data_IF_835898905984
#
_entry.id   IF_835898905984
#
_cell.length_a   1.000
_cell.length_b   1.000
_cell.length_c   1.000
_cell.angle_alpha   90.00
_cell.angle_beta   90.00
_cell.angle_gamma   90.00
#
_symmetry.space_group_name_H-M   'P 1'
#
loop_
_entity.id
_entity.type
_entity.pdbx_description
1 polymer ?
#
# COMPACT_ATOMS: atom_id res chain seq x y z
N UNK A 1 -59.77 39.35 46.50
CA UNK A 1 -58.74 39.80 47.24
C UNK A 1 -57.61 39.28 46.91
N UNK A 2 -56.54 39.75 45.88
CA UNK A 2 -55.12 39.28 46.52
C UNK A 2 -54.76 37.68 46.36
N UNK A 3 -53.53 37.74 45.57
CA UNK A 3 -52.77 38.20 44.89
C UNK A 3 -51.40 37.20 43.82
N UNK A 4 -51.03 38.25 43.43
CA UNK A 4 -50.24 37.56 41.80
C UNK A 4 -48.77 37.17 42.78
N UNK A 5 -48.39 36.39 42.03
CA UNK A 5 -47.16 35.60 41.76
C UNK A 5 -46.27 35.39 40.75
N UNK A 6 -45.12 36.54 40.42
CA UNK A 6 -44.63 36.06 38.95
C UNK A 6 -43.71 34.83 38.99
N UNK A 7 -43.59 34.33 37.71
CA UNK A 7 -42.81 33.56 37.65
C UNK A 7 -42.50 33.79 36.28
N UNK A 8 -41.12 34.36 36.45
CA UNK A 8 -40.42 34.87 35.06
C UNK A 8 -39.55 33.59 35.12
N UNK A 9 -39.76 32.82 33.51
CA UNK A 9 -38.79 31.87 33.03
C UNK A 9 -37.45 32.83 31.78
N UNK A 10 -36.63 32.87 33.05
CA UNK A 10 -35.24 33.90 32.09
C UNK A 10 -34.87 32.39 31.66
N UNK A 11 -34.52 32.17 29.87
CA UNK A 11 -33.90 31.73 29.29
C UNK A 11 -32.52 32.55 29.16
N UNK A 12 -31.36 31.62 29.63
CA UNK A 12 -30.01 32.27 29.47
C UNK A 12 -29.87 31.99 27.96
N UNK A 13 -30.02 32.49 26.99
CA UNK A 13 -29.28 32.58 25.41
C UNK A 13 -27.65 33.10 26.03
N UNK A 14 -27.27 31.93 26.37
CA UNK A 14 -25.33 32.13 25.98
C UNK A 14 -24.89 31.90 24.75
N UNK A 15 -25.22 33.27 24.07
CA UNK A 15 -24.27 33.73 23.58
C UNK A 15 -22.45 34.16 23.20
N UNK A 16 -22.06 32.65 23.01
CA UNK A 16 -20.78 33.01 23.05
C UNK A 16 -20.58 33.84 21.76
N UNK A 17 -20.59 35.07 21.79
CA UNK A 17 -19.55 35.75 21.11
C UNK A 17 -17.85 35.28 21.09
N UNK A 18 -17.56 34.57 19.91
CA UNK A 18 -16.05 34.74 20.11
C UNK A 18 -15.78 36.04 19.22
N UNK A 19 -15.37 36.59 20.00
CA UNK A 19 -14.58 37.79 19.44
C UNK A 19 -13.66 37.41 18.77
N UNK A 20 -13.73 37.39 17.17
CA UNK A 20 -12.08 37.18 16.62
C UNK A 20 -11.83 38.72 16.27
N UNK A 21 -10.56 38.72 17.32
CA UNK A 21 -9.54 39.35 17.27
C UNK A 21 -8.86 39.17 15.83
N UNK A 22 -9.59 40.01 15.51
CA UNK A 22 -8.63 40.75 14.25
C UNK A 22 -7.92 41.02 14.04
N UNK A 23 -5.96 39.97 14.50
CA UNK A 23 -4.69 40.10 14.77
C UNK A 23 -4.67 41.21 13.83
N UNK A 24 -4.16 42.63 13.70
CA UNK A 24 -3.14 43.11 12.62
C UNK A 24 -2.22 42.12 12.15
N UNK A 25 -1.98 42.40 10.56
CA UNK A 25 -0.82 41.94 10.05
C UNK A 25 0.33 42.28 10.56
N UNK A 26 1.10 40.80 11.38
CA UNK A 26 2.63 41.23 11.13
C UNK A 26 3.08 41.38 9.81
N UNK A 27 4.28 42.69 10.05
CA UNK A 27 5.01 42.64 8.82
C UNK A 27 6.20 41.66 8.30
N UNK A 28 5.67 41.11 7.09
CA UNK A 28 7.13 40.50 6.76
C UNK A 28 7.99 39.44 7.08
N UNK A 29 6.87 38.65 7.50
CA UNK A 29 7.65 37.58 7.34
C UNK A 29 7.98 36.73 5.98
N UNK A 30 8.87 37.27 4.84
CA UNK A 30 8.76 36.89 3.52
C UNK A 30 9.67 35.61 3.49
N UNK A 31 8.73 34.55 4.01
CA UNK A 31 9.27 32.91 3.70
C UNK A 31 8.84 33.38 2.61
N UNK A 32 10.17 33.09 1.35
CA UNK A 32 10.38 32.38 0.45
C UNK A 32 9.85 31.63 0.18
N UNK A 33 8.43 31.44 -0.72
CA UNK A 33 7.61 30.50 -1.38
C UNK A 33 8.67 29.51 -1.95
N UNK A 34 9.58 28.74 -1.66
CA UNK A 34 10.26 27.93 -2.33
C UNK A 34 9.20 27.15 -3.24
N UNK A 35 9.50 27.36 -4.52
CA UNK A 35 8.72 27.01 -5.85
C UNK A 35 9.18 25.26 -5.91
N UNK A 36 8.94 24.73 -5.61
CA UNK A 36 9.24 23.10 -6.17
C UNK A 36 8.75 22.95 -6.90
N UNK A 37 9.93 23.18 -7.93
CA UNK A 37 9.67 22.51 -9.76
C UNK A 37 9.09 21.28 -9.64
N UNK A 38 8.40 21.05 -10.86
CA UNK A 38 7.97 19.64 -11.57
C UNK A 38 8.84 18.63 -11.49
N UNK A 39 10.07 19.05 -11.84
CA UNK A 39 11.31 17.90 -11.95
C UNK A 39 11.56 17.88 -10.80
N UNK A 40 11.68 18.34 -9.36
CA UNK A 40 11.93 17.98 -8.55
C UNK A 40 10.60 17.31 -7.59
N UNK A 41 10.11 17.12 -8.45
CA UNK A 41 8.72 15.91 -7.53
C UNK A 41 9.07 14.75 -7.96
N UNK A 42 9.44 13.52 -6.76
CA UNK A 42 9.82 12.21 -7.35
C UNK A 42 8.71 11.27 -7.90
N UNK A 43 9.03 11.04 -8.86
CA UNK A 43 8.69 9.94 -10.01
C UNK A 43 8.17 8.07 -9.11
N UNK A 44 6.65 7.88 -9.06
CA UNK A 44 6.83 7.01 -9.45
C UNK A 44 7.88 5.64 -9.90
N UNK A 45 8.05 4.53 -9.75
CA UNK A 45 8.95 3.19 -10.36
C UNK A 45 8.40 2.92 -11.62
N UNK A 46 7.54 2.54 -11.57
CA UNK A 46 6.56 2.15 -12.79
C UNK A 46 6.66 3.30 -13.76
N UNK A 47 6.16 4.21 -13.35
CA UNK A 47 6.43 5.31 -14.45
C UNK A 47 7.67 5.74 -15.16
N UNK A 48 9.01 5.36 -14.32
CA UNK A 48 10.25 5.99 -14.55
C UNK A 48 10.69 4.52 -15.62
N UNK A 49 10.03 3.22 -14.92
CA UNK A 49 10.42 2.33 -15.56
C UNK A 49 9.89 1.82 -17.64
N UNK A 50 8.60 2.35 -17.40
CA UNK A 50 7.80 2.34 -18.43
C UNK A 50 8.42 3.66 -19.63
N UNK A 51 8.53 4.56 -18.72
CA UNK A 51 9.63 5.30 -19.87
C UNK A 51 10.64 5.05 -20.89
N UNK A 52 11.56 4.49 -19.84
CA UNK A 52 12.62 3.41 -20.71
C UNK A 52 12.55 2.73 -21.67
N UNK A 53 10.83 1.94 -21.80
CA UNK A 53 10.40 0.86 -22.62
C UNK A 53 10.00 1.87 -23.37
N UNK A 54 9.12 3.12 -23.50
CA UNK A 54 8.53 4.05 -24.61
C UNK A 54 9.77 4.60 -25.13
N UNK A 55 10.76 4.92 -24.64
CA UNK A 55 11.83 5.78 -25.51
C UNK A 55 12.81 5.02 -26.16
N UNK A 56 12.44 3.53 -26.43
CA UNK A 56 12.93 2.00 -26.89
C UNK A 56 14.32 1.74 -26.45
N UNK A 57 14.83 2.49 -24.93
CA UNK A 57 16.03 2.08 -24.74
C UNK A 57 16.45 0.88 -24.17
N UNK A 58 15.55 0.37 -23.42
CA UNK A 58 15.30 -0.76 -22.74
C UNK A 58 14.09 -1.37 -23.19
N UNK A 59 14.01 -2.75 -23.27
CA UNK A 59 12.57 -3.91 -23.89
C UNK A 59 12.32 -3.81 -22.07
N UNK A 60 10.66 -4.18 -22.20
CA UNK A 60 10.31 -5.27 -21.02
C UNK A 60 11.11 -5.74 -20.19
N UNK A 61 11.52 -6.56 -20.80
CA UNK A 61 12.02 -7.84 -19.90
C UNK A 61 13.56 -7.04 -19.21
N UNK A 62 14.41 -6.27 -20.09
CA UNK A 62 15.74 -4.97 -19.52
C UNK A 62 15.61 -4.62 -18.42
N UNK A 63 14.12 -4.05 -18.25
CA UNK A 63 13.62 -2.75 -17.39
C UNK A 63 13.11 -4.08 -16.61
N UNK A 64 12.28 -4.88 -16.06
CA UNK A 64 12.00 -5.69 -15.38
C UNK A 64 13.48 -5.97 -14.21
N UNK A 65 14.51 -6.66 -15.30
CA UNK A 65 15.80 -6.98 -14.82
C UNK A 65 16.21 -6.15 -13.93
N UNK A 66 16.95 -4.97 -14.09
CA UNK A 66 17.24 -3.78 -13.91
C UNK A 66 17.14 -3.26 -12.63
N UNK A 67 15.46 -3.17 -12.31
CA UNK A 67 14.99 -2.88 -11.45
C UNK A 67 14.68 -3.63 -10.37
N UNK A 68 14.48 -5.03 -10.58
CA UNK A 68 14.95 -5.92 -9.82
C UNK A 68 16.29 -6.03 -8.91
N UNK A 69 17.47 -5.88 -9.99
CA UNK A 69 18.68 -5.54 -9.45
C UNK A 69 18.89 -4.79 -8.66
N UNK A 70 18.36 -3.33 -8.81
CA UNK A 70 18.38 -2.99 -7.78
C UNK A 70 17.52 -3.00 -6.35
N UNK A 71 16.81 -3.53 -6.37
CA UNK A 71 15.93 -4.00 -5.19
C UNK A 71 16.57 -5.38 -4.61
N UNK A 72 17.61 -6.16 -5.18
CA UNK A 72 18.41 -7.00 -4.84
C UNK A 72 19.78 -6.27 -4.22
N UNK A 73 19.91 -5.04 -4.45
CA UNK A 73 21.08 -4.51 -4.49
C UNK A 73 21.97 -4.72 -4.83
N UNK A 74 22.34 -4.85 -6.21
CA UNK A 74 23.18 -5.44 -7.58
C UNK A 74 23.40 -4.44 -8.17
N UNK A 75 22.84 -3.42 -8.20
CA UNK A 75 22.73 -2.13 -9.19
C UNK A 75 21.78 -0.90 -7.96
N UNK A 76 23.01 0.06 -8.53
CA UNK A 76 22.27 1.43 -8.15
C UNK A 76 20.61 2.27 -8.97
N UNK A 77 20.01 2.60 -8.26
CA UNK A 77 19.09 3.82 -8.77
C UNK A 77 19.62 4.83 -9.85
N UNK A 78 20.70 5.15 -9.27
CA UNK A 78 21.16 6.55 -10.31
C UNK A 78 21.89 5.72 -11.64
N UNK A 79 22.41 4.99 -11.51
CA UNK A 79 23.33 3.79 -12.73
C UNK A 79 22.10 3.60 -13.93
N UNK A 80 20.68 3.41 -13.61
CA UNK A 80 19.54 3.53 -14.31
C UNK A 80 18.45 4.25 -14.54
N UNK A 81 18.39 5.08 -14.05
CA UNK A 81 17.62 6.47 -13.84
C UNK A 81 18.07 7.68 -13.61
N UNK A 82 19.42 7.57 -13.96
CA UNK A 82 20.38 8.94 -13.83
C UNK A 82 19.62 9.68 -12.78
N UNK A 83 19.96 11.21 -12.55
CA UNK A 83 19.20 12.15 -11.48
C UNK A 83 18.03 12.01 -10.99
N UNK A 84 17.13 11.40 -11.76
CA UNK A 84 15.80 11.32 -11.57
C UNK A 84 15.27 10.84 -9.74
N UNK A 85 14.71 11.79 -9.14
CA UNK A 85 14.37 11.21 -7.72
C UNK A 85 13.33 10.14 -7.91
N UNK A 86 13.70 9.10 -7.39
CA UNK A 86 12.32 7.92 -7.77
C UNK A 86 11.94 7.51 -6.34
N UNK A 87 10.32 7.43 -6.47
CA UNK A 87 9.88 7.39 -5.59
C UNK A 87 9.69 5.97 -5.57
N UNK A 88 10.15 4.75 -4.69
CA UNK A 88 9.74 3.29 -4.73
C UNK A 88 9.33 3.44 -3.06
N UNK A 89 7.96 3.11 -2.96
CA UNK A 89 7.26 3.08 -1.59
C UNK A 89 6.49 1.68 -1.23
N UNK A 90 6.38 1.04 -2.28
CA UNK A 90 5.36 -0.27 -2.65
C UNK A 90 6.53 -0.80 -4.12
N UNK A 91 5.93 -2.11 -4.19
CA UNK A 91 6.63 -3.00 -5.51
C UNK A 91 5.26 -4.11 -6.06
N UNK A 92 4.05 -4.02 -5.54
CA UNK A 92 2.81 -4.62 -6.26
C UNK A 92 3.33 -4.85 -7.49
N UNK A 93 3.16 -3.66 -8.38
CA UNK A 93 3.31 -3.58 -9.83
C UNK A 93 4.70 -4.50 -10.51
N UNK A 94 5.91 -4.03 -9.81
CA UNK A 94 7.02 -4.71 -10.37
C UNK A 94 6.89 -5.90 -10.22
N UNK A 95 6.38 -6.68 -8.74
CA UNK A 95 6.26 -7.79 -8.63
C UNK A 95 5.26 -8.83 -9.59
N UNK A 96 4.21 -8.12 -9.68
CA UNK A 96 3.34 -9.00 -10.50
C UNK A 96 3.70 -8.93 -11.89
N UNK A 97 3.85 -7.71 -12.52
CA UNK A 97 4.73 -7.35 -13.68
C UNK A 97 5.85 -8.24 -14.21
N UNK A 98 6.62 -8.81 -13.28
CA UNK A 98 7.42 -9.67 -13.11
C UNK A 98 7.44 -11.20 -13.23
N UNK A 99 6.03 -11.52 -12.43
CA UNK A 99 5.88 -12.99 -12.55
C UNK A 99 4.64 -13.12 -13.66
N UNK A 100 4.04 -12.08 -14.25
CA UNK A 100 3.65 -11.82 -15.84
C UNK A 100 4.47 -12.15 -16.87
N UNK A 101 5.48 -11.98 -16.97
CA UNK A 101 6.97 -12.03 -17.83
C UNK A 101 7.25 -12.85 -17.43
N UNK A 102 7.66 -14.09 -16.59
CA UNK A 102 7.82 -15.37 -16.07
C UNK A 102 7.32 -16.02 -17.24
N UNK A 103 5.76 -16.00 -17.01
CA UNK A 103 4.60 -16.57 -18.02
C UNK A 103 4.63 -16.72 -19.43
N UNK A 104 4.75 -15.36 -19.63
CA UNK A 104 4.42 -15.19 -21.23
C UNK A 104 5.84 -14.15 -22.36
N UNK A 105 6.87 -13.80 -21.27
CA UNK A 105 7.91 -12.72 -21.79
C UNK A 105 8.47 -13.71 -23.14
N UNK A 106 9.15 -13.19 -23.89
CA UNK A 106 9.61 -13.64 -25.01
C UNK A 106 10.90 -13.93 -24.60
N UNK A 107 11.91 -13.56 -23.90
CA UNK A 107 13.41 -13.32 -23.49
C UNK A 107 13.54 -14.46 -22.69
N UNK A 108 14.13 -15.36 -22.68
CA UNK A 108 14.34 -16.56 -22.08
C UNK A 108 15.77 -15.93 -20.98
N UNK A 109 16.73 -15.21 -21.30
CA UNK A 109 17.46 -14.68 -20.63
C UNK A 109 17.06 -13.97 -19.42
N UNK A 110 16.32 -13.04 -19.83
CA UNK A 110 15.07 -11.81 -19.14
C UNK A 110 14.53 -12.83 -17.81
N UNK A 111 14.15 -13.73 -18.32
CA UNK A 111 13.26 -14.75 -17.37
C UNK A 111 13.59 -15.24 -17.05
N UNK A 112 14.97 -15.89 -16.92
CA UNK A 112 15.89 -16.63 -16.27
C UNK A 112 16.60 -16.12 -14.80
N UNK A 113 16.95 -14.75 -15.13
CA UNK A 113 17.27 -13.72 -14.12
C UNK A 113 16.18 -13.33 -13.14
N UNK A 114 15.08 -13.14 -14.01
CA UNK A 114 14.22 -12.47 -13.03
C UNK A 114 13.71 -13.58 -11.81
N UNK A 115 13.34 -15.15 -12.69
CA UNK A 115 13.42 -15.73 -11.56
C UNK A 115 14.40 -16.35 -10.38
N UNK A 116 15.64 -15.74 -10.45
CA UNK A 116 16.58 -15.90 -9.75
C UNK A 116 16.43 -14.56 -8.76
N UNK A 117 16.33 -13.82 -9.62
CA UNK A 117 15.88 -12.53 -8.23
C UNK A 117 14.84 -12.18 -7.52
N UNK A 118 13.52 -13.07 -8.04
CA UNK A 118 12.36 -13.18 -7.16
C UNK A 118 12.85 -13.98 -6.17
N UNK A 119 13.71 -14.93 -6.37
CA UNK A 119 14.00 -16.14 -5.58
C UNK A 119 15.03 -15.76 -4.01
N UNK A 120 15.52 -14.36 -4.79
CA UNK A 120 16.27 -13.65 -3.56
C UNK A 120 15.29 -12.37 -3.48
N UNK A 121 14.55 -12.14 -3.80
CA UNK A 121 13.52 -10.91 -3.41
C UNK A 121 12.76 -10.99 -2.34
N UNK A 122 11.31 -12.35 -3.05
CA UNK A 122 10.03 -13.04 -2.15
C UNK A 122 10.59 -14.23 -1.55
N UNK A 123 9.48 -14.25 -0.61
CA UNK A 123 9.23 -15.54 0.27
C UNK A 123 9.48 -16.83 -0.60
N UNK A 124 9.58 -17.99 -0.74
CA UNK A 124 8.90 -19.49 -1.72
C UNK A 124 7.52 -19.60 -0.59
N UNK A 125 6.31 -19.07 -0.91
CA UNK A 125 5.38 -19.47 0.38
C UNK A 125 5.58 -20.50 0.09
N UNK A 126 5.25 -21.44 -0.96
CA UNK A 126 4.91 -23.10 -1.32
C UNK A 126 6.22 -23.74 0.28
N UNK A 127 7.43 -23.53 0.34
CA UNK A 127 8.26 -23.93 1.41
C UNK A 127 7.56 -23.06 2.49
N UNK A 128 6.98 -21.80 2.71
CA UNK A 128 6.89 -21.55 3.94
C UNK A 128 5.73 -22.13 4.24
N UNK A 129 4.80 -22.03 4.35
CA UNK A 129 3.33 -22.94 4.69
C UNK A 129 3.61 -24.20 4.70
N UNK A 130 4.64 -24.82 4.10
CA UNK A 130 5.02 -26.77 4.02
C UNK A 130 5.94 -26.96 5.78
N UNK A 131 7.01 -25.61 6.01
CA UNK A 131 7.78 -26.01 6.84
C UNK A 131 7.24 -25.46 8.24
N UNK A 132 7.04 -23.93 8.24
CA UNK A 132 6.88 -23.11 9.22
C UNK A 132 5.41 -23.49 10.06
N UNK A 133 6.11 -23.93 11.16
CA UNK A 133 4.62 -24.56 12.13
C UNK A 133 4.31 -23.25 12.61
N UNK A 134 2.60 -23.48 12.07
CA UNK A 134 1.91 -21.91 12.46
C UNK A 134 1.43 -22.19 14.23
N UNK A 135 1.54 -21.42 14.86
CA UNK A 135 1.02 -21.09 16.65
C UNK A 135 0.01 -20.72 16.37
N UNK A 136 -1.25 -20.80 16.77
CA UNK A 136 -2.39 -20.06 16.76
C UNK A 136 -2.29 -18.56 17.94
N UNK A 137 -2.49 -17.49 17.31
CA UNK A 137 -2.76 -16.53 17.85
C UNK A 137 -3.02 -16.46 19.50
N UNK A 138 -4.41 -17.31 19.74
CA UNK A 138 -4.93 -17.41 21.29
C UNK A 138 -3.63 -18.23 22.30
N UNK A 139 -3.62 -18.93 21.76
CA UNK A 139 -2.28 -19.56 22.34
C UNK A 139 -1.19 -19.22 23.05
N UNK A 140 -0.71 -17.88 21.81
CA UNK A 140 0.62 -17.15 22.46
C UNK A 140 -0.14 -16.35 23.58
N UNK A 141 -1.90 -15.72 23.50
CA UNK A 141 -2.07 -14.88 25.05
C UNK A 141 -2.65 -15.73 25.98
N UNK A 142 -2.73 -17.16 26.11
CA UNK A 142 -3.54 -17.66 27.28
C UNK A 142 -1.97 -18.30 28.07
N UNK A 143 -0.29 -18.53 27.61
CA UNK A 143 0.30 -19.26 28.00
C UNK A 143 1.23 -18.61 29.37
N UNK A 144 1.88 -19.32 29.76
CA UNK A 144 3.75 -18.56 31.23
C UNK A 144 4.04 -17.82 29.96
N UNK A 145 3.95 -17.73 28.62
CA UNK A 145 4.99 -16.40 27.72
C UNK A 145 4.08 -15.99 27.02
N UNK A 146 3.19 -14.82 27.96
CA UNK A 146 2.49 -13.53 27.30
C UNK A 146 3.54 -12.46 26.97
N UNK A 147 2.94 -11.50 25.95
CA UNK A 147 4.23 -11.07 25.47
C UNK A 147 4.65 -9.78 26.66
N UNK A 148 5.81 -9.67 26.74
CA UNK A 148 6.26 -8.50 27.62
C UNK A 148 5.32 -7.27 27.61
N UNK A 149 4.38 -6.73 28.51
CA UNK A 149 3.57 -5.56 28.85
C UNK A 149 4.66 -4.25 28.35
N UNK A 150 4.56 -3.92 27.37
CA UNK A 150 5.09 -2.27 26.80
C UNK A 150 4.42 -1.64 27.80
N UNK A 151 5.49 -1.04 28.91
CA UNK A 151 4.90 -0.05 30.05
C UNK A 151 4.83 1.22 29.10
N UNK A 152 5.54 1.88 28.52
CA UNK A 152 5.38 2.96 27.88
C UNK A 152 3.89 3.52 27.23
N UNK A 153 3.25 2.52 26.82
CA UNK A 153 2.13 2.94 26.22
C UNK A 153 2.14 3.67 24.24
N UNK A 154 3.70 3.62 24.19
CA UNK A 154 4.03 4.75 23.13
C UNK A 154 4.51 3.48 21.96
N UNK A 155 4.62 3.56 20.73
CA UNK A 155 4.92 2.45 19.89
C UNK A 155 6.52 2.82 19.50
N UNK A 156 6.94 2.99 20.32
CA UNK A 156 8.51 4.08 20.14
C UNK A 156 9.26 3.26 19.18
N UNK A 157 9.84 3.79 18.06
CA UNK A 157 10.94 3.13 17.46
C UNK A 157 12.05 2.60 17.99
N UNK A 158 11.95 1.18 17.47
CA UNK A 158 13.44 0.38 17.71
C UNK A 158 14.16 1.39 16.84
N UNK A 159 15.67 2.02 17.52
CA UNK A 159 16.59 2.57 16.57
C UNK A 159 17.42 1.16 15.71
N UNK A 160 17.06 0.33 15.83
CA UNK A 160 17.60 -0.53 15.02
C UNK A 160 16.55 -1.72 14.88
N UNK A 161 15.87 -2.32 13.81
CA UNK A 161 15.18 -3.49 13.63
C UNK A 161 15.93 -4.78 13.43
N UNK A 162 16.42 -6.06 14.30
CA UNK A 162 17.02 -7.15 13.39
C UNK A 162 15.79 -7.92 12.70
N UNK A 163 16.33 -7.66 11.41
CA UNK A 163 15.27 -8.34 10.62
C UNK A 163 15.56 -9.73 10.97
N UNK A 164 17.19 -10.77 11.03
CA UNK A 164 17.19 -11.38 11.07
C UNK A 164 18.62 -11.64 11.68
N UNK A 165 18.75 -13.33 12.28
CA UNK A 165 20.46 -13.96 12.39
C UNK A 165 21.28 -13.50 11.11
N UNK A 166 22.49 -13.36 11.38
CA UNK A 166 22.89 -13.06 10.48
C UNK A 166 23.54 -14.39 9.20
N UNK A 167 23.37 -15.54 9.99
CA UNK A 167 22.90 -16.61 8.97
C UNK A 167 22.03 -16.83 7.97
N UNK A 168 20.90 -16.62 8.55
CA UNK A 168 19.28 -16.51 8.09
C UNK A 168 19.48 -15.69 6.92
N UNK A 169 20.13 -14.15 7.09
CA UNK A 169 19.69 -13.93 6.37
C UNK A 169 21.11 -13.79 4.92
N UNK A 170 22.29 -14.23 5.38
CA UNK A 170 23.23 -14.90 4.49
C UNK A 170 22.44 -15.97 3.22
N UNK A 171 21.67 -17.25 4.14
CA UNK A 171 21.01 -17.96 3.55
C UNK A 171 19.72 -17.25 2.56
N UNK A 172 19.41 -16.20 2.83
CA UNK A 172 18.34 -15.31 2.54
C UNK A 172 19.08 -14.92 0.92
N UNK A 173 19.81 -14.65 0.89
CA UNK A 173 20.69 -13.87 -0.03
C UNK A 173 21.01 -14.91 -0.76
N UNK A 174 21.57 -15.62 -0.66
CA UNK A 174 21.83 -17.04 -1.46
C UNK A 174 20.64 -17.80 -2.23
N UNK A 175 19.19 -17.70 -2.16
CA UNK A 175 18.18 -18.50 -2.24
C UNK A 175 18.37 -19.51 -1.70
N UNK A 176 18.75 -20.20 -0.33
CA UNK A 176 19.27 -21.25 0.01
C UNK A 176 18.57 -21.13 1.91
N UNK A 177 17.23 -20.10 1.83
CA UNK A 177 16.68 -20.58 3.10
C UNK A 177 16.52 -21.77 3.68
N UNK A 178 17.26 -21.79 5.23
CA UNK A 178 15.77 -23.02 5.97
C UNK A 178 15.03 -22.46 6.87
N UNK A 179 13.71 -22.39 5.76
CA UNK A 179 12.39 -21.70 6.81
C UNK A 179 12.39 -21.83 7.80
N UNK A 180 12.27 -23.34 8.46
CA UNK A 180 11.80 -23.10 10.00
C UNK A 180 13.07 -23.00 10.50
N UNK A 181 14.07 -22.71 10.45
CA UNK A 181 15.19 -22.30 11.16
C UNK A 181 15.23 -20.71 11.03
N UNK A 182 14.40 -20.14 10.37
CA UNK A 182 14.33 -18.11 10.06
C UNK A 182 13.47 -17.73 10.56
N UNK A 183 12.12 -18.98 10.49
CA UNK A 183 10.96 -18.04 10.80
C UNK A 183 9.87 -18.48 11.82
N UNK A 184 9.35 -18.08 12.65
CA UNK A 184 7.99 -18.37 12.97
C UNK A 184 7.02 -17.81 12.57
N UNK A 185 5.80 -18.47 12.44
CA UNK A 185 4.27 -17.39 12.03
C UNK A 185 3.42 -17.60 13.30
N UNK A 186 2.19 -16.79 13.33
CA UNK A 186 1.04 -16.63 14.23
C UNK A 186 -0.09 -17.05 13.31
N UNK A 187 -1.20 -17.66 13.97
CA UNK A 187 -2.00 -17.88 12.52
C UNK A 187 -3.23 -17.12 13.47
N UNK A 188 -3.94 -16.40 12.78
CA UNK A 188 -5.41 -15.74 13.57
C UNK A 188 -6.74 -15.93 12.43
N UNK A 189 -7.96 -15.95 13.32
CA UNK A 189 -8.74 -16.25 12.77
C UNK A 189 -9.70 -14.81 12.00
N UNK A 190 -10.33 -14.71 10.73
CA UNK A 190 -10.79 -14.01 10.39
C UNK A 190 -12.20 -13.73 10.15
N UNK A 191 -12.62 -15.15 10.40
CA UNK A 191 -14.40 -15.48 10.85
C UNK A 191 -14.37 -16.16 9.36
N UNK A 192 -15.61 -17.11 9.43
CA UNK A 192 -16.29 -18.07 8.32
C UNK A 192 -15.13 -18.72 7.98
N UNK A 193 -14.38 -19.30 8.84
CA UNK A 193 -13.49 -20.31 8.47
C UNK A 193 -12.18 -19.87 8.25
N UNK A 194 -12.17 -18.68 7.76
CA UNK A 194 -10.90 -18.08 7.34
C UNK A 194 -10.22 -17.40 7.97
N UNK A 195 -8.54 -17.56 7.57
CA UNK A 195 -7.57 -17.32 8.16
C UNK A 195 -6.76 -16.25 8.02
N UNK A 196 -5.73 -15.41 8.69
CA UNK A 196 -4.81 -14.89 8.30
C UNK A 196 -3.27 -15.49 8.70
N UNK A 197 -2.10 -15.59 8.09
CA UNK A 197 -0.70 -15.93 8.74
C UNK A 197 -0.08 -14.78 8.37
N UNK A 198 0.75 -14.56 9.73
CA UNK A 198 2.11 -13.60 10.08
C UNK A 198 2.99 -14.56 10.24
N UNK A 199 4.18 -14.37 9.12
CA UNK A 199 5.48 -15.04 9.07
C UNK A 199 6.47 -14.02 9.70
N UNK A 200 7.26 -13.98 10.69
CA UNK A 200 8.42 -13.39 11.35
C UNK A 200 9.41 -13.89 11.57
N UNK A 201 10.78 -12.91 11.89
CA UNK A 201 11.92 -13.83 11.50
C UNK A 201 12.11 -14.28 13.49
N UNK A 202 12.51 -15.72 13.26
CA UNK A 202 12.54 -16.47 14.74
C UNK A 202 13.06 -16.01 15.43
N UNK A 203 13.98 -14.58 15.96
CA UNK A 203 14.49 -13.83 16.43
C UNK A 203 13.76 -13.14 17.22
N UNK A 204 12.42 -12.77 16.41
CA UNK A 204 11.48 -11.72 17.46
C UNK A 204 10.62 -13.19 18.21
N UNK A 205 11.49 -13.62 19.24
CA UNK A 205 10.04 -13.94 20.27
C UNK A 205 9.59 -12.91 21.21
N UNK A 206 8.84 -13.92 22.07
CA UNK A 206 7.40 -12.96 22.77
C UNK A 206 7.97 -11.79 23.74
N UNK A 207 9.80 -12.35 23.44
CA UNK A 207 11.03 -11.34 24.67
C UNK A 207 10.68 -10.05 23.71
N UNK A 208 11.01 -9.95 22.63
CA UNK A 208 11.79 -9.55 21.41
C UNK A 208 11.06 -7.99 21.67
N UNK A 209 11.50 -7.02 21.55
CA UNK A 209 10.66 -5.41 21.02
C UNK A 209 9.88 -5.89 19.86
N UNK A 210 10.36 -6.40 18.69
CA UNK A 210 10.21 -6.66 17.94
C UNK A 210 8.67 -7.16 17.10
N UNK A 211 8.63 -8.03 18.60
CA UNK A 211 7.17 -8.80 18.33
C UNK A 211 6.17 -8.21 18.32
N UNK A 212 5.93 -6.44 18.94
CA UNK A 212 5.01 -5.75 18.72
C UNK A 212 4.10 -5.54 17.34
N UNK A 213 5.41 -5.83 16.41
CA UNK A 213 5.06 -5.40 14.93
C UNK A 213 4.51 -6.59 14.78
N UNK A 214 4.49 -7.83 14.66
CA UNK A 214 3.53 -8.96 14.77
C UNK A 214 2.38 -8.99 14.99
N UNK A 215 2.76 -8.34 16.46
CA UNK A 215 1.25 -8.31 16.84
C UNK A 215 0.14 -7.22 16.62
N UNK A 216 0.82 -6.11 15.75
CA UNK A 216 0.31 -4.83 15.27
C UNK A 216 0.00 -5.08 14.05
N UNK A 217 0.74 -5.92 13.02
CA UNK A 217 0.16 -6.48 11.81
C UNK A 217 -1.11 -7.39 12.37
N UNK A 218 -1.32 -8.54 13.08
CA UNK A 218 -1.91 -9.28 13.33
C UNK A 218 -3.52 -8.31 13.25
N UNK A 219 -3.34 -7.35 14.53
CA UNK A 219 -4.25 -6.01 14.87
C UNK A 219 -4.91 -5.60 13.12
N UNK A 220 -4.10 -5.21 12.83
CA UNK A 220 -4.30 -4.69 11.35
C UNK A 220 -4.96 -5.00 10.10
N UNK A 221 -4.44 -6.41 9.88
CA UNK A 221 -5.06 -7.21 8.93
C UNK A 221 -6.67 -7.73 9.49
N UNK A 222 -6.57 -7.79 10.64
CA UNK A 222 -8.10 -8.06 11.40
C UNK A 222 -9.04 -6.90 11.46
N UNK A 223 -8.53 -5.56 11.52
CA UNK A 223 -9.49 -4.21 11.48
C UNK A 223 -9.54 -3.86 9.84
N UNK A 224 -8.81 -4.19 8.98
CA UNK A 224 -8.74 -3.82 7.41
C UNK A 224 -10.21 -5.21 6.52
N UNK A 225 -9.64 -6.30 7.40
CA UNK A 225 -10.46 -6.95 7.12
C UNK A 225 -12.11 -6.81 6.85
N UNK A 226 -12.61 -6.66 8.63
CA UNK A 226 -13.89 -6.27 8.90
C UNK A 226 -14.36 -5.06 8.11
N UNK A 227 -13.32 -3.68 8.10
CA UNK A 227 -13.96 -3.25 7.06
C UNK A 227 -13.95 -3.41 5.53
N UNK A 228 -13.31 -3.97 4.96
CA UNK A 228 -13.33 -4.18 3.64
C UNK A 228 -14.36 -5.52 3.33
N UNK A 229 -14.99 -6.04 4.43
CA UNK A 229 -16.05 -7.11 4.10
C UNK A 229 -17.16 -6.20 3.84
N UNK A 230 -17.73 -4.73 4.17
CA UNK A 230 -18.63 -3.76 3.56
C UNK A 230 -18.69 -3.76 2.34
N UNK A 231 -17.55 -3.67 1.76
CA UNK A 231 -17.74 -3.61 0.23
C UNK A 231 -17.39 -4.84 -0.68
N UNK A 232 -16.97 -6.05 -0.33
CA UNK A 232 -16.67 -7.42 -0.82
C UNK A 232 -16.30 -8.36 -0.37
N UNK A 233 -15.79 -9.30 -1.00
CA UNK A 233 -15.36 -10.77 -0.17
C UNK A 233 -13.49 -10.36 -0.06
N UNK A 234 -13.22 -10.83 1.28
CA UNK A 234 -11.72 -10.88 1.56
C UNK A 234 -11.49 -12.64 1.60
N UNK A 235 -10.24 -13.20 1.33
CA UNK A 235 -9.84 -13.84 1.54
C UNK A 235 -8.69 -14.46 2.27
N UNK A 236 -8.19 -15.52 2.48
CA UNK A 236 -6.79 -15.60 3.42
C UNK A 236 -5.61 -14.63 3.21
N UNK A 237 -5.17 -13.93 3.98
CA UNK A 237 -3.97 -13.34 4.02
C UNK A 237 -2.46 -14.08 4.38
N UNK A 238 -1.59 -13.95 3.64
CA UNK A 238 -0.25 -14.58 4.02
C UNK A 238 0.75 -13.16 4.30
N UNK A 239 0.99 -12.83 5.09
CA UNK A 239 2.27 -11.42 5.34
C UNK A 239 3.73 -12.11 5.96
N UNK A 240 4.19 -11.66 5.38
CA UNK A 240 5.71 -12.11 5.46
C UNK A 240 6.47 -10.45 6.31
N UNK A 241 7.34 -10.44 7.21
CA UNK A 241 8.14 -9.79 7.24
C UNK A 241 9.43 -10.59 6.35
N UNK A 242 10.18 -9.35 5.67
CA UNK A 242 11.16 -10.21 4.92
C UNK A 242 12.47 -10.16 5.69
N UNK A 243 13.39 -11.00 5.94
CA UNK A 243 14.48 -11.10 6.79
C UNK A 243 16.00 -9.98 5.76
N UNK A 244 15.67 -9.51 4.85
CA UNK A 244 16.82 -8.55 4.38
C UNK A 244 16.58 -7.49 4.96
N UNK A 245 17.37 -6.49 4.66
CA UNK A 245 17.65 -5.13 4.42
C UNK A 245 18.10 -4.56 3.35
N UNK A 246 17.31 -3.94 2.83
CA UNK A 246 17.52 -3.55 1.38
C UNK A 246 18.29 -1.96 1.71
N UNK A 247 18.73 -1.49 0.68
CA UNK A 247 18.97 -0.07 0.50
C UNK A 247 17.95 1.02 -0.17
N UNK A 248 17.52 0.07 -1.05
CA UNK A 248 16.48 0.71 -2.46
C UNK A 248 15.31 1.23 -1.32
N UNK A 249 14.50 2.15 -1.67
CA UNK A 249 13.48 2.02 -0.77
C UNK A 249 11.87 1.72 -0.71
N UNK A 250 11.83 0.33 -1.31
CA UNK A 250 11.16 -0.61 -0.70
C UNK A 250 10.61 -0.48 0.59
N UNK A 251 8.70 -0.63 0.77
CA UNK A 251 8.25 -0.61 2.11
C UNK A 251 7.26 -1.94 2.60
N UNK A 252 6.47 -2.17 1.65
CA UNK A 252 5.66 -3.23 1.38
C UNK A 252 4.94 -3.84 -0.36
N UNK A 253 4.46 -4.56 -0.26
CA UNK A 253 4.38 -5.16 -1.81
C UNK A 253 3.38 -6.80 -1.67
N UNK A 254 2.24 -6.14 -2.74
CA UNK A 254 1.36 -7.60 -2.73
C UNK A 254 2.24 -8.06 -3.41
N UNK A 255 2.94 -9.36 -3.26
CA UNK A 255 3.67 -9.93 -4.08
C UNK A 255 3.35 -11.43 -4.85
N UNK A 256 2.14 -11.76 -4.51
CA UNK A 256 1.78 -12.54 -5.45
C UNK A 256 0.07 -13.12 -4.84
N UNK A 257 -0.46 -13.23 -5.55
CA UNK A 257 -2.09 -13.81 -5.10
C UNK A 257 -2.56 -14.91 -6.02
N UNK A 258 -3.56 -15.64 -5.31
CA UNK A 258 -4.09 -16.58 -6.31
C UNK A 258 -5.47 -16.24 -6.40
N UNK A 259 -5.49 -16.30 -7.95
CA UNK A 259 -7.12 -15.42 -8.09
C UNK A 259 -8.11 -16.88 -7.33
N UNK A 260 -9.19 -16.16 -7.46
CA UNK A 260 -10.04 -17.74 -6.67
C UNK A 260 -11.16 -17.98 -7.39
N UNK A 261 -9.95 -19.67 -8.03
CA UNK A 261 -11.27 -20.43 -8.61
C UNK A 261 -11.61 -21.33 -7.48
N UNK A 262 -12.70 -22.60 -7.73
CA UNK A 262 -13.47 -23.06 -7.03
C UNK A 262 -12.96 -24.30 -6.64
N UNK A 263 -11.49 -24.77 -6.51
CA UNK A 263 -10.60 -25.78 -6.22
C UNK A 263 -9.57 -25.41 -5.14
N UNK A 264 -9.54 -23.84 -4.76
CA UNK A 264 -8.55 -23.86 -3.49
C UNK A 264 -9.18 -22.54 -3.14
N UNK A 265 -8.87 -22.58 -1.32
CA UNK A 265 -8.81 -21.41 -0.66
C UNK A 265 -8.07 -20.37 -1.37
N UNK A 266 -8.29 -18.95 -1.99
CA UNK A 266 -8.02 -18.31 -2.67
C UNK A 266 -6.88 -17.44 -1.53
N UNK A 267 -5.21 -17.00 -2.17
CA UNK A 267 -4.47 -16.22 -0.90
C UNK A 267 -4.23 -15.16 -1.52
N UNK A 268 -3.87 -14.34 -0.64
CA UNK A 268 -2.95 -12.91 -0.97
C UNK A 268 -1.42 -13.21 0.03
N UNK A 269 -0.32 -12.93 -0.74
CA UNK A 269 1.00 -12.49 -0.13
C UNK A 269 1.60 -11.46 -0.31
N UNK A 270 1.30 -10.38 0.51
CA UNK A 270 2.30 -9.69 1.38
C UNK A 270 3.57 -9.62 2.01
N UNK A 271 4.37 -8.56 1.64
CA UNK A 271 5.96 -8.64 1.98
C UNK A 271 6.58 -7.58 2.84
N UNK A 272 6.27 -7.26 4.22
CA UNK A 272 6.86 -6.19 4.64
C UNK A 272 8.50 -6.23 4.90
N UNK A 273 9.20 -5.23 4.42
CA UNK A 273 10.46 -5.29 4.27
C UNK A 273 11.00 -4.51 5.89
N UNK A 274 12.27 -4.65 6.44
CA UNK A 274 12.70 -4.45 7.97
C UNK A 274 12.60 -2.66 7.69
N UNK A 275 12.83 -1.99 6.09
CA UNK A 275 12.78 -0.64 6.33
C UNK A 275 11.12 -0.25 6.52
N UNK A 276 10.39 -0.39 6.10
CA UNK A 276 9.23 -0.38 6.73
C UNK A 276 8.53 0.02 7.66
N UNK A 277 9.23 -0.74 8.84
CA UNK A 277 9.48 -1.01 10.28
C UNK A 277 10.01 0.46 10.82
N UNK A 278 10.97 0.90 9.97
CA UNK A 278 11.53 2.19 10.58
C UNK A 278 10.70 3.49 9.81
N UNK A 279 10.15 3.46 8.93
CA UNK A 279 9.98 4.48 8.15
C UNK A 279 7.91 5.25 8.41
N UNK A 280 7.57 3.25 8.74
CA UNK A 280 6.13 4.14 9.06
C UNK A 280 5.69 4.08 10.52
N UNK A 281 6.61 3.21 11.22
CA UNK A 281 6.08 3.32 12.44
C UNK A 281 6.55 5.06 13.24
N UNK A 282 6.01 5.76 12.96
CA UNK A 282 6.10 7.25 13.28
C UNK A 282 4.60 7.18 14.30
N UNK A 283 3.73 5.66 14.12
CA UNK A 283 2.79 5.72 14.95
C UNK A 283 1.92 3.88 14.69
N UNK A 284 1.57 3.59 15.12
CA UNK A 284 0.94 2.06 15.34
C UNK A 284 -0.09 2.38 14.14
N UNK A 285 -0.58 3.72 14.12
CA UNK A 285 -1.45 4.02 13.33
C UNK A 285 -1.75 3.81 11.75
N UNK A 286 -0.34 4.77 11.69
CA UNK A 286 0.35 5.09 10.52
C UNK A 286 0.46 3.75 9.59
N UNK A 287 0.81 2.76 10.46
CA UNK A 287 1.93 1.40 10.53
C UNK A 287 0.66 0.64 9.94
N UNK A 288 -0.96 0.46 10.71
CA UNK A 288 -2.00 0.12 10.53
C UNK A 288 -2.35 0.75 8.72
N UNK A 289 -2.37 1.75 8.62
CA UNK A 289 -3.14 2.52 7.52
C UNK A 289 -1.93 1.77 6.18
N UNK A 290 -0.73 1.82 6.39
CA UNK A 290 0.21 1.09 5.16
C UNK A 290 -0.10 -0.73 5.41
N UNK A 291 -0.60 -1.17 5.90
CA UNK A 291 -1.02 -2.64 6.15
C UNK A 291 -2.48 -2.72 5.26
N UNK A 292 -3.04 -1.58 5.67
CA UNK A 292 -4.35 -1.80 4.92
C UNK A 292 -4.14 -1.20 3.32
N UNK A 293 -3.17 -0.71 3.39
CA UNK A 293 -3.34 0.19 1.50
C UNK A 293 -2.95 -1.31 1.04
N UNK A 294 -1.96 -2.29 1.44
CA UNK A 294 -1.46 -3.40 0.67
C UNK A 294 -2.60 -4.18 0.59
N UNK A 295 -3.49 -4.73 1.74
CA UNK A 295 -4.76 -5.38 1.85
C UNK A 295 -5.72 -4.64 0.82
N UNK A 296 -5.86 -3.52 0.62
CA UNK A 296 -6.83 -3.08 -0.75
C UNK A 296 -5.84 -3.83 -2.20
N UNK A 297 -4.52 -3.88 -1.96
CA UNK A 297 -4.46 -4.83 -3.33
C UNK A 297 -4.91 -5.63 -3.37
N UNK A 298 -4.85 -7.05 -2.14
CA UNK A 298 -5.70 -7.98 -2.37
C UNK A 298 -7.06 -8.21 -2.58
N UNK A 299 -7.47 -6.88 -1.98
CA UNK A 299 -9.34 -6.91 -2.15
C UNK A 299 -9.64 -6.32 -3.64
N UNK A 300 -8.87 -5.79 -4.24
CA UNK A 300 -8.89 -5.13 -5.96
C UNK A 300 -8.73 -6.42 -6.45
N UNK A 301 -7.64 -7.27 -6.27
CA UNK A 301 -7.23 -8.59 -7.26
C UNK A 301 -8.28 -9.74 -6.84
N UNK A 302 -9.21 -9.76 -5.63
CA UNK A 302 -10.31 -10.46 -5.59
C UNK A 302 -11.88 -9.59 -6.05
N UNK A 303 -11.97 -8.86 -5.92
CA UNK A 303 -13.42 -8.05 -6.10
C UNK A 303 -13.37 -7.32 -7.45
N UNK A 304 -11.85 -6.66 -7.92
CA UNK A 304 -11.88 -6.15 -9.34
C UNK A 304 -11.51 -6.79 -10.25
N UNK A 305 -11.14 -7.74 -10.12
CA UNK A 305 -10.32 -8.91 -10.76
C UNK A 305 -10.36 -8.87 -12.53
N UNK A 306 -11.12 -8.34 -12.98
CA UNK A 306 -10.87 -8.34 -14.31
C UNK A 306 -10.24 -6.74 -14.83
N UNK A 307 -10.97 -5.63 -14.31
CA UNK A 307 -9.90 -4.58 -14.65
C UNK A 307 -8.23 -4.48 -13.57
N UNK A 308 -8.49 -5.37 -13.02
CA UNK A 308 -7.13 -5.36 -12.12
C UNK A 308 -5.88 -6.42 -12.60
N UNK A 309 -6.32 -7.54 -13.02
CA UNK A 309 -5.47 -8.29 -13.56
C UNK A 309 -4.73 -8.48 -15.01
N UNK A 310 -6.46 -8.17 -15.70
CA UNK A 310 -6.22 -8.51 -17.00
C UNK A 310 -5.49 -7.68 -18.07
N UNK A 311 -4.51 -7.80 -18.55
CA UNK A 311 -3.43 -7.53 -19.75
C UNK A 311 -3.99 -7.79 -21.32
N UNK A 312 -3.98 -6.74 -22.63
CA UNK A 312 -4.22 -7.21 -23.49
C UNK A 312 -4.10 -8.38 -24.27
N UNK A 313 -2.71 -9.16 -23.93
CA UNK A 313 -2.11 -10.11 -24.34
C UNK A 313 -2.13 -11.55 -23.78
N UNK A 314 -2.38 -11.73 -22.41
CA UNK A 314 -2.58 -12.95 -21.60
C UNK A 314 -3.07 -12.81 -20.25
N UNK A 315 -3.96 -12.22 -20.33
CA UNK A 315 -5.01 -12.05 -18.93
C UNK A 315 -4.07 -11.86 -17.66
N UNK A 316 -2.80 -11.83 -17.20
CA UNK A 316 -2.31 -11.54 -16.54
C UNK A 316 -1.60 -9.72 -16.36
N UNK A 317 -1.36 -9.20 -15.12
CA UNK A 317 -1.05 -7.71 -14.96
C UNK A 317 0.23 -7.80 -15.37
N UNK A 318 0.93 -7.09 -17.07
CA UNK A 318 1.62 -7.19 -17.18
C UNK A 318 2.22 -5.60 -16.90
N UNK A 319 3.47 -5.33 -17.05
CA UNK A 319 4.15 -3.91 -17.13
C UNK A 319 3.07 -2.22 -17.85
N UNK A 320 2.96 -2.43 -19.04
CA UNK A 320 2.47 -1.69 -19.56
C UNK A 320 0.70 -1.80 -19.34
N UNK A 321 0.04 -2.98 -18.54
CA UNK A 321 -1.26 -2.63 -18.10
C UNK A 321 -0.91 -2.06 -16.66
N UNK A 322 -0.13 -2.22 -15.99
CA UNK A 322 0.31 -1.64 -14.94
C UNK A 322 0.31 -0.06 -14.98
N UNK A 323 1.38 0.40 -16.14
CA UNK A 323 1.19 1.71 -16.20
C UNK A 323 -0.21 2.58 -16.83
N UNK A 324 -1.16 1.49 -17.25
CA UNK A 324 -2.26 1.81 -17.71
C UNK A 324 -3.39 2.10 -16.27
N UNK A 325 -3.61 1.20 -15.05
CA UNK A 325 -3.74 1.14 -14.32
C UNK A 325 -3.80 1.71 -12.80
N UNK A 326 -2.32 2.04 -12.71
CA UNK A 326 -1.71 2.21 -11.71
C UNK A 326 -2.24 3.78 -10.86
N UNK A 327 -3.25 4.83 -11.56
CA UNK A 327 -3.40 6.12 -11.14
C UNK A 327 -4.64 5.48 -10.56
N UNK A 328 -5.22 4.37 -10.92
CA UNK A 328 -6.63 4.09 -9.89
C UNK A 328 -6.20 2.85 -9.00
N UNK A 329 -5.02 2.00 -9.10
CA UNK A 329 -4.41 0.36 -8.23
C UNK A 329 -3.94 1.74 -6.85
N UNK A 330 -3.06 2.68 -7.62
CA UNK A 330 -2.58 3.60 -5.90
C UNK A 330 -3.22 4.38 -5.70
N UNK A 331 -3.52 5.18 -6.40
CA UNK A 331 -5.00 6.06 -5.84
C UNK A 331 -6.22 5.63 -4.94
N UNK A 332 -6.82 4.53 -5.34
CA UNK A 332 -7.55 3.81 -4.31
C UNK A 332 -7.13 3.41 -3.15
N UNK A 333 -6.16 2.79 -3.23
CA UNK A 333 -5.17 2.37 -2.14
C UNK A 333 -4.93 3.16 -0.93
N UNK A 334 -4.44 4.06 -1.20
CA UNK A 334 -4.33 5.73 -0.33
C UNK A 334 -5.71 5.52 0.28
N UNK A 335 -6.79 5.76 -0.84
CA UNK A 335 -8.58 6.30 0.02
C UNK A 335 -8.86 5.37 1.18
N UNK A 336 -9.19 4.28 0.08
CA UNK A 336 -9.56 3.12 1.00
C UNK A 336 -8.87 2.44 2.41
N UNK A 337 -7.57 2.94 2.41
CA UNK A 337 -6.76 2.55 3.60
C UNK A 337 -7.33 3.50 4.27
N UNK A 338 -7.49 4.91 4.12
CA UNK A 338 -7.82 5.88 4.88
C UNK A 338 -9.32 5.81 5.43
N UNK A 339 -10.36 5.33 4.70
CA UNK A 339 -11.85 4.69 5.38
C UNK A 339 -11.39 3.81 6.23
N UNK A 340 -10.36 2.90 6.78
CA UNK A 340 -9.98 2.08 7.66
C UNK A 340 -9.45 2.60 9.28
N UNK A 341 -8.83 4.05 8.55
CA UNK A 341 -7.69 4.63 9.71
C UNK A 341 -7.69 6.04 9.55
N UNK A 342 -8.86 6.76 9.38
CA UNK A 342 -9.56 7.78 9.33
C UNK A 342 -8.57 9.24 9.97
N UNK A 343 -7.58 8.62 11.15
CA UNK A 343 -7.07 9.44 11.96
C UNK A 343 -5.29 9.65 11.74
N UNK A 344 -5.17 8.49 10.62
CA UNK A 344 -3.86 8.05 10.43
C UNK A 344 -3.28 9.38 9.34
N UNK A 345 -3.71 9.49 8.23
CA UNK A 345 -4.12 10.53 7.32
C UNK A 345 -2.39 10.45 6.46
N UNK A 346 -2.02 9.29 6.63
CA UNK A 346 -0.80 8.89 5.71
C UNK A 346 -0.59 9.85 4.04
N UNK A 347 -1.70 9.48 3.62
CA UNK A 347 -2.03 9.69 2.22
C UNK A 347 -1.94 11.43 2.22
N UNK A 348 -1.92 12.45 2.89
CA UNK A 348 -1.99 13.59 3.10
C UNK A 348 -0.22 13.76 3.36
N UNK A 349 0.30 12.92 3.31
CA UNK A 349 2.54 13.34 3.39
C UNK A 349 2.52 13.75 2.54
N UNK A 350 3.15 15.09 2.51
CA UNK A 350 3.81 16.21 1.69
C UNK A 350 4.09 15.74 0.63
N UNK A 351 4.55 14.71 -0.22
CA UNK A 351 4.77 13.92 -1.19
C UNK A 351 3.78 13.85 -2.04
N UNK A 352 2.87 13.28 -1.64
CA UNK A 352 1.33 13.02 -2.29
C UNK A 352 0.98 14.34 -2.93
N UNK A 353 0.72 15.53 -1.88
CA UNK A 353 0.30 17.01 -2.34
C UNK A 353 1.13 17.31 -2.88
N UNK A 354 2.52 17.37 -2.66
CA UNK A 354 2.95 18.01 -3.85
C UNK A 354 3.10 17.60 -5.62
N UNK A 355 2.78 16.10 -5.24
CA UNK A 355 2.52 15.01 -6.44
C UNK A 355 0.98 15.15 -6.73
N UNK A 356 0.40 15.86 -6.39
CA UNK A 356 -0.92 16.26 -6.87
C UNK A 356 -1.28 17.56 -7.50
N UNK A 357 -0.70 18.57 -6.75
CA UNK A 357 -0.79 19.81 -6.63
C UNK A 357 -0.16 20.84 -7.60
N UNK A 358 0.72 20.29 -8.33
CA UNK A 358 1.98 21.00 -9.14
C UNK A 358 1.52 20.05 -10.39
N UNK A 359 1.35 18.86 -10.78
CA UNK A 359 1.22 17.83 -11.48
C UNK A 359 -0.12 17.96 -12.08
N UNK A 360 -1.25 18.08 -11.19
CA UNK A 360 -2.52 18.27 -11.69
C UNK A 360 -2.49 19.36 -12.97
N UNK A 361 -2.20 20.59 -13.20
CA UNK A 361 -2.27 21.71 -13.69
C UNK A 361 -1.95 21.75 -14.79
N UNK A 362 -1.18 20.75 -15.35
CA UNK A 362 -0.62 20.20 -16.79
C UNK A 362 -1.11 18.44 -17.03
N UNK A 363 -1.72 17.81 -16.36
CA UNK A 363 -1.34 16.22 -16.18
C UNK A 363 -2.81 15.80 -15.75
N UNK A 364 -3.88 14.89 -16.83
CA UNK A 364 -4.87 14.08 -16.51
C UNK A 364 -4.36 12.95 -15.27
N UNK A 365 -5.64 13.34 -14.52
CA UNK A 365 -5.02 11.74 -13.34
C UNK A 365 -4.42 10.54 -13.79
N UNK A 366 -4.60 9.98 -15.15
CA UNK A 366 -3.86 8.86 -15.64
C UNK A 366 -2.86 8.55 -15.93
N UNK A 367 -2.10 10.38 -16.02
CA UNK A 367 -1.07 10.39 -16.20
C UNK A 367 0.33 11.21 -15.09
N UNK A 368 -0.39 11.24 -14.26
CA UNK A 368 -0.04 11.78 -13.11
C UNK A 368 1.55 10.95 -12.74
N UNK A 369 2.71 11.68 -12.26
CA UNK A 369 3.67 11.21 -12.07
C UNK A 369 3.97 9.77 -10.86
N UNK A 370 3.09 10.55 -10.05
CA UNK A 370 3.04 9.92 -8.77
C UNK A 370 1.45 9.25 -8.51
N UNK A 371 1.16 8.04 -8.81
CA UNK A 371 0.22 7.78 -8.60
C UNK A 371 -1.07 7.72 -7.56
N UNK A 372 -0.35 7.56 -6.19
CA UNK A 372 -0.77 7.69 -4.75
C UNK A 372 -1.33 8.82 -4.83
N UNK A 373 -1.17 9.97 -5.47
CA UNK A 373 -1.62 11.70 -5.08
C UNK A 373 -3.01 11.14 -5.99
N UNK A 374 -4.15 10.47 -6.55
CA UNK A 374 -4.58 10.40 -7.09
C UNK A 374 -6.33 10.60 -6.16
N UNK A 375 -5.41 9.93 -4.84
CA UNK A 375 -6.44 9.79 -3.70
C UNK A 375 -7.07 10.77 -3.40
N UNK A 376 -6.97 12.22 -3.81
CA UNK A 376 -7.29 13.59 -3.42
C UNK A 376 -8.92 13.46 -4.69
N UNK A 377 -8.62 12.84 -5.97
CA UNK A 377 -10.04 11.81 -6.69
C UNK A 377 -10.73 11.46 -6.21
N UNK A 378 -10.41 10.16 -5.61
CA UNK A 378 -11.09 9.44 -4.95
C UNK A 378 -12.06 9.80 -3.88
N UNK A 379 -11.14 10.09 -2.78
CA UNK A 379 -11.45 11.23 -1.49
C UNK A 379 -13.02 11.91 -2.05
N UNK A 380 -12.13 12.87 -3.09
CA UNK A 380 -13.19 13.95 -3.53
C UNK A 380 -14.86 13.40 -3.80
N UNK A 381 -14.39 12.29 -4.72
CA UNK A 381 -15.72 11.49 -5.26
C UNK A 381 -16.36 11.27 -4.60
N UNK A 382 -16.00 10.70 -3.68
CA UNK A 382 -16.62 9.82 -2.13
C UNK A 382 -17.31 10.54 -0.96
N UNK A 383 -17.21 12.18 -1.30
CA UNK A 383 -17.41 12.78 -0.60
C UNK A 383 -18.61 13.61 -1.08
N UNK A 384 -19.46 12.98 -2.91
CA UNK A 384 -20.11 13.65 -3.38
C UNK A 384 -21.25 13.25 -2.78
N UNK A 385 -22.72 13.92 -2.59
CA UNK A 385 -23.79 13.67 -2.17
C UNK A 385 -24.24 12.31 -3.10
N UNK A 386 -24.49 11.28 -2.74
CA UNK A 386 -25.55 9.47 -3.47
C UNK A 386 -24.25 8.78 -3.98
N UNK A 387 -22.44 9.26 -3.77
CA UNK A 387 -21.56 8.64 -4.62
C UNK A 387 -20.97 7.78 -3.42
N UNK A 388 -20.37 8.04 -2.33
CA UNK A 388 -19.87 7.24 -1.09
C UNK A 388 -19.00 6.23 -1.56
N UNK A 389 -18.12 5.82 -0.32
CA UNK A 389 -16.91 4.49 -0.44
C UNK A 389 -17.57 3.54 -1.75
N UNK A 390 -18.60 2.83 -1.67
CA UNK A 390 -18.96 2.33 -2.50
C UNK A 390 -19.47 2.64 -3.94
N UNK A 391 -19.63 3.90 -4.35
CA UNK A 391 -19.99 4.54 -5.48
C UNK A 391 -18.19 4.67 -6.32
N UNK A 392 -17.33 4.83 -5.27
CA UNK A 392 -16.23 4.68 -5.69
C UNK A 392 -15.27 3.51 -5.95
N UNK A 393 -16.10 2.24 -5.38
CA UNK A 393 -15.46 1.19 -5.89
C UNK A 393 -16.65 0.75 -7.13
N UNK A 394 -18.03 0.77 -7.11
CA UNK A 394 -18.61 0.81 -8.56
C UNK A 394 -17.64 1.37 -9.89
N UNK A 395 -17.50 2.75 -9.56
CA UNK A 395 -16.45 3.47 -10.93
C UNK A 395 -15.03 2.49 -11.14
N UNK A 396 -14.35 1.46 -9.99
CA UNK A 396 -13.03 0.79 -10.61
C UNK A 396 -13.49 -0.61 -10.98
N UNK A 397 -14.74 -1.00 -10.47
CA UNK A 397 -15.54 -1.97 -11.46
C UNK A 397 -16.36 -2.14 -12.55
N UNK A 398 -16.27 -0.94 -12.90
CA UNK A 398 -16.79 -0.35 -14.41
C UNK A 398 -15.70 -0.30 -15.15
N UNK A 399 -14.64 -0.35 -15.27
CA UNK A 399 -13.31 0.05 -15.62
C UNK A 399 -13.19 -1.00 -16.84
N UNK A 400 -12.43 -0.50 -17.94
CA UNK A 400 -12.21 -1.54 -18.84
C UNK A 400 -11.09 -2.40 -18.25
N UNK A 401 -11.06 -3.89 -19.15
CA UNK A 401 -10.41 -4.61 -18.78
C UNK A 401 -9.29 -5.03 -19.59
N UNK A 402 -9.06 -4.06 -20.44
CA UNK A 402 -8.53 -4.41 -21.56
C UNK A 402 -8.42 -2.28 -22.25
N UNK A 403 -7.93 -2.11 -22.95
CA UNK A 403 -7.22 -0.64 -24.66
C UNK A 403 -6.24 -0.27 -23.78
N UNK A 404 -6.26 1.05 -23.74
CA UNK A 404 -5.20 2.15 -23.04
C UNK A 404 -5.87 3.21 -22.06
N UNK A 405 -4.66 4.01 -21.72
CA UNK A 405 -4.96 5.10 -21.18
C UNK A 405 -6.13 5.64 -21.34
N UNK A 406 -6.82 6.42 -22.75
CA UNK A 406 -7.63 6.75 -23.42
C UNK A 406 -9.35 5.83 -23.26
N UNK A 407 -9.22 4.63 -23.28
CA UNK A 407 -9.91 3.66 -23.07
C UNK A 407 -10.57 3.69 -21.02
N UNK A 408 -9.40 3.75 -20.57
CA UNK A 408 -9.82 4.30 -18.95
C UNK A 408 -10.39 5.51 -18.85
N UNK A 409 -10.13 6.73 -19.55
CA UNK A 409 -10.51 8.02 -19.23
C UNK A 409 -11.98 7.83 -19.58
N UNK A 410 -12.51 8.07 -21.36
CA UNK A 410 -13.57 7.33 -21.52
C UNK A 410 -13.85 7.18 -20.81
N UNK A 411 -14.10 5.74 -20.20
CA UNK A 411 -14.74 4.88 -19.08
C UNK A 411 -15.62 5.78 -17.84
N UNK A 412 -13.96 6.57 -17.12
CA UNK A 412 -14.37 7.45 -16.15
C UNK A 412 -15.14 8.70 -16.61
N UNK A 413 -14.99 9.68 -17.61
CA UNK A 413 -15.81 10.21 -18.25
C UNK A 413 -17.58 9.46 -18.36
N UNK A 414 -17.96 8.37 -18.61
CA UNK A 414 -19.26 7.96 -18.76
C UNK A 414 -19.86 7.70 -17.15
N UNK A 415 -19.21 7.51 -16.16
CA UNK A 415 -19.28 7.59 -14.82
C UNK A 415 -20.38 8.35 -14.24
N UNK A 416 -21.68 8.16 -14.22
CA UNK A 416 -22.73 9.04 -13.46
C UNK A 416 -22.62 10.35 -13.80
N UNK A 417 -22.71 11.55 -13.28
CA UNK A 417 -22.07 12.67 -13.77
C UNK A 417 -21.07 13.66 -13.63
N UNK A 418 -19.89 12.51 -14.29
CA UNK A 418 -18.28 12.81 -13.81
C UNK A 418 -17.90 13.94 -14.92
N UNK A 419 -18.42 14.50 -15.90
CA UNK A 419 -18.25 15.91 -16.39
C UNK A 419 -18.11 17.13 -15.53
N UNK A 420 -19.42 17.09 -14.73
CA UNK A 420 -19.85 18.13 -13.39
C UNK A 420 -19.04 18.21 -12.73
N UNK A 421 -18.32 16.65 -12.18
CA UNK A 421 -17.79 16.44 -10.97
C UNK A 421 -16.37 17.00 -11.10
N UNK A 422 -15.85 16.59 -11.87
CA UNK A 422 -14.26 16.66 -12.70
C UNK A 422 -14.18 18.06 -12.66
N UNK A 423 -15.13 18.83 -13.47
CA UNK A 423 -14.91 20.38 -13.43
C UNK A 423 -14.90 21.29 -11.74
N UNK A 424 -16.24 20.47 -10.89
CA UNK A 424 -15.83 21.33 -9.53
C UNK A 424 -14.68 20.50 -9.07
N UNK A 425 -13.62 19.73 -9.32
CA UNK A 425 -12.99 19.18 -8.22
C UNK A 425 -11.53 20.22 -8.64
N UNK A 426 -11.21 20.21 -10.17
CA UNK A 426 -10.76 21.40 -10.80
C UNK A 426 -9.36 20.86 -11.56
#
# INVERSE_FOLDING_TARGET
MHTRISAIFFIILATCFVLVSCGSPDPETTGKEETISEKDIPVGLTHAMWELVESGKMTEGQVLVVTLQILADEKSAEEVFGDKKISMEEGTDLFLASRAYLKHGKDRKARAEIKRLLAILTPDMKKMRKHVKRIKLHELKSGKNKPAKDKSGSFNLISTVHAASPDCRGAWNQGNLYYEECFKSIEGDIGDDRTYTVYYPKIWDNSSPEFKYVLATAEAIKETERAFRGFGDMHDVEFVFALRQRKFGLLMSMDDFEPGDSTYNPSCEVTAQPRALKKLSIGKKTYHQAIAHELWHCFQAWNISGPFSRSTENGWRNLRWSKITEWWTEGSAEYFSNIVYPKANIEHRKNNIIGFDIPSLNHSLHKLPRPYSNFAFFQYLANQPGIGPKGVLRLLQSLPTRGNANKQAEAVAQFENMSELFNKFG
#
